data_IF_321204617960
#
_entry.id   IF_321204617960
#
_cell.length_a   1.000
_cell.length_b   1.000
_cell.length_c   1.000
_cell.angle_alpha   90.00
_cell.angle_beta   90.00
_cell.angle_gamma   90.00
#
_symmetry.space_group_name_H-M   'P 1'
#
loop_
_entity.id
_entity.type
_entity.pdbx_description
1 polymer ?
#
# COMPACT_ATOMS: atom_id res chain seq x y z
N UNK A 1 0.24 19.77 -8.92
CA UNK A 1 -0.17 20.20 -9.95
C UNK A 1 -1.51 19.26 -9.83
N UNK A 2 -2.54 19.06 -10.18
CA UNK A 2 -3.82 18.41 -10.58
C UNK A 2 -3.34 16.72 -11.73
N UNK A 3 -3.05 17.46 -12.38
CA UNK A 3 -2.51 16.92 -13.56
C UNK A 3 -1.49 15.01 -13.20
N UNK A 4 -0.74 15.66 -11.97
CA UNK A 4 -0.03 14.64 -12.10
C UNK A 4 -1.09 13.60 -10.70
N UNK A 5 -1.92 13.77 -10.18
CA UNK A 5 -3.09 13.05 -9.53
C UNK A 5 -3.89 12.32 -10.58
N UNK A 6 -3.85 12.69 -10.93
CA UNK A 6 -4.68 12.26 -12.62
C UNK A 6 -3.83 10.96 -13.55
N UNK A 7 -2.40 11.09 -13.53
CA UNK A 7 -1.53 10.05 -14.04
C UNK A 7 -1.51 8.30 -12.90
N UNK A 8 -1.36 9.55 -11.74
CA UNK A 8 -1.59 8.65 -10.86
C UNK A 8 -2.75 7.50 -10.30
N UNK A 9 -3.79 7.83 -10.52
CA UNK A 9 -5.23 7.45 -11.06
C UNK A 9 -4.83 6.36 -11.77
N UNK A 10 -4.51 7.00 -13.04
CA UNK A 10 -4.37 5.94 -14.36
C UNK A 10 -3.48 5.04 -14.10
N UNK A 11 -2.49 4.56 -13.53
CA UNK A 11 -1.13 4.05 -13.03
C UNK A 11 -1.89 2.95 -12.14
N UNK A 12 -2.76 3.23 -10.96
CA UNK A 12 -3.54 2.85 -9.93
C UNK A 12 -4.78 1.95 -10.69
N UNK A 13 -5.41 2.00 -11.65
CA UNK A 13 -6.37 1.51 -12.13
C UNK A 13 -5.81 0.45 -13.07
N UNK A 14 -4.60 0.54 -14.01
CA UNK A 14 -3.51 -0.19 -14.82
C UNK A 14 -3.35 -1.45 -13.95
N UNK A 15 -2.48 -1.27 -12.77
CA UNK A 15 -2.43 -2.14 -12.19
C UNK A 15 -3.14 -2.62 -11.06
N UNK A 16 -4.49 -2.22 -10.69
CA UNK A 16 -5.96 -2.93 -10.27
C UNK A 16 -6.44 -3.89 -11.29
N UNK A 17 -6.71 -3.36 -12.79
CA UNK A 17 -7.06 -4.42 -13.89
C UNK A 17 -5.92 -5.70 -13.79
N UNK A 18 -4.38 -5.41 -13.73
CA UNK A 18 -3.80 -6.22 -14.15
C UNK A 18 -3.77 -7.41 -12.60
N UNK A 19 -3.78 -7.04 -11.78
CA UNK A 19 -4.00 -7.60 -10.03
C UNK A 19 -4.90 -8.25 -10.08
N UNK A 20 -6.06 -7.80 -10.89
CA UNK A 20 -7.59 -8.20 -10.91
C UNK A 20 -7.35 -9.83 -11.78
N UNK A 21 -6.73 -9.41 -13.23
CA UNK A 21 -6.74 -10.52 -14.23
C UNK A 21 -5.64 -11.91 -13.75
N UNK A 22 -4.48 -11.43 -12.95
CA UNK A 22 -4.14 -12.44 -12.21
C UNK A 22 -4.55 -13.18 -10.95
N UNK A 23 -5.34 -12.72 -10.16
CA UNK A 23 -6.12 -13.09 -9.69
C UNK A 23 -7.45 -14.21 -9.98
N UNK A 24 -7.67 -14.06 -11.37
CA UNK A 24 -8.26 -15.21 -12.06
C UNK A 24 -7.19 -16.57 -12.83
N UNK A 25 -6.46 -16.15 -12.65
CA UNK A 25 -5.48 -17.22 -13.50
C UNK A 25 -5.46 -18.50 -12.26
N UNK A 26 -6.12 -20.14 -12.37
CA UNK A 26 -6.68 -21.05 -11.79
C UNK A 26 -5.00 -21.10 -11.23
N UNK A 27 -3.80 -20.76 -11.70
CA UNK A 27 -2.33 -20.99 -11.30
C UNK A 27 -1.87 -20.24 -10.08
N UNK A 28 -2.29 -18.89 -10.24
CA UNK A 28 -2.18 -17.88 -8.75
C UNK A 28 -2.87 -18.91 -7.38
N UNK A 29 -4.07 -19.20 -8.13
CA UNK A 29 -5.07 -20.26 -6.87
C UNK A 29 -4.50 -21.04 -6.11
N UNK A 30 -3.89 -21.81 -6.96
CA UNK A 30 -3.17 -23.03 -6.48
C UNK A 30 -1.78 -23.04 -5.61
N UNK A 31 -1.19 -21.55 -5.81
CA UNK A 31 0.08 -21.19 -5.66
C UNK A 31 -0.47 -19.93 -3.84
N UNK A 32 -1.52 -19.39 -3.90
CA UNK A 32 -2.09 -18.38 -2.62
C UNK A 32 -2.58 -19.60 -1.94
N UNK A 33 -3.19 -20.88 -1.98
CA UNK A 33 -4.27 -21.22 -1.14
C UNK A 33 -3.18 -22.04 -0.09
N UNK A 34 -3.32 -21.08 0.84
CA UNK A 34 -2.35 -21.99 2.33
C UNK A 34 -1.71 -20.85 2.62
N UNK A 35 -1.53 -19.90 2.19
CA UNK A 35 -0.19 -18.53 2.57
C UNK A 35 -0.24 -17.55 2.46
N UNK A 36 -0.53 -16.73 3.35
CA UNK A 36 -0.84 -15.81 4.26
C UNK A 36 0.28 -14.58 3.87
N UNK A 37 1.35 -15.44 4.32
CA UNK A 37 2.86 -14.68 3.69
C UNK A 37 2.90 -13.95 2.27
N UNK A 38 2.46 -14.47 1.79
CA UNK A 38 2.41 -14.29 0.12
C UNK A 38 2.22 -13.17 0.04
N UNK A 39 0.04 -13.22 0.37
CA UNK A 39 -0.38 -12.64 0.60
C UNK A 39 -0.10 -10.74 0.75
N UNK A 40 0.53 -10.97 2.01
CA UNK A 40 0.91 -9.91 2.53
C UNK A 40 2.72 -8.75 2.01
N UNK A 41 3.21 -10.00 1.62
CA UNK A 41 4.23 -9.24 0.74
C UNK A 41 4.38 -8.86 -0.78
N UNK A 42 2.90 -9.62 -0.93
CA UNK A 42 2.43 -8.41 -2.47
C UNK A 42 1.78 -7.04 -1.77
N UNK A 43 1.48 -6.95 -0.99
CA UNK A 43 0.57 -6.05 -0.62
C UNK A 43 1.57 -4.89 -0.09
N UNK A 44 2.94 -5.18 0.97
CA UNK A 44 3.98 -4.26 0.84
C UNK A 44 5.14 -3.76 -0.84
N UNK A 45 4.85 -5.15 -1.76
CA UNK A 45 5.21 -4.77 -2.74
C UNK A 45 4.59 -4.25 -3.82
N UNK A 46 3.38 -4.08 -3.49
CA UNK A 46 2.15 -3.13 -3.64
C UNK A 46 2.40 -1.51 -3.49
N UNK A 47 1.97 -1.50 -2.33
CA UNK A 47 3.11 0.17 -1.48
C UNK A 47 4.02 0.61 -2.03
N UNK A 48 4.94 -0.35 -1.55
CA UNK A 48 6.42 0.05 -2.69
C UNK A 48 6.24 0.84 -3.54
N UNK A 49 5.91 -0.08 -4.98
CA UNK A 49 5.70 0.48 -5.83
C UNK A 49 4.92 1.67 -6.42
N UNK A 50 3.59 1.57 -6.21
CA UNK A 50 2.98 2.82 -5.88
C UNK A 50 3.69 3.84 -4.73
N UNK A 51 4.44 4.12 -3.80
CA UNK A 51 5.05 4.96 -3.45
C UNK A 51 6.41 5.64 -4.25
N UNK A 52 6.89 4.53 -5.01
CA UNK A 52 8.09 4.98 -6.01
C UNK A 52 7.23 5.28 -7.40
N UNK A 53 6.36 5.11 -7.45
CA UNK A 53 5.47 5.46 -8.73
C UNK A 53 5.30 7.59 -8.15
N UNK A 54 4.19 7.85 -6.92
CA UNK A 54 4.60 8.69 -6.96
C UNK A 54 5.46 9.51 -6.67
N UNK A 55 6.36 9.65 -6.23
CA UNK A 55 7.68 10.06 -6.05
C UNK A 55 8.20 10.44 -7.71
N UNK A 56 8.36 9.51 -8.11
CA UNK A 56 8.70 9.86 -9.54
C UNK A 56 7.95 10.66 -10.06
N UNK A 57 6.45 10.84 -10.12
CA UNK A 57 6.01 12.22 -10.80
C UNK A 57 5.46 13.04 -9.80
N UNK A 58 5.95 13.49 -8.75
CA UNK A 58 6.21 14.38 -7.53
C UNK A 58 4.65 14.60 -7.17
N UNK A 59 4.17 13.54 -6.82
CA UNK A 59 3.11 13.35 -6.17
C UNK A 59 3.56 13.15 -4.71
N UNK A 60 2.36 13.49 -3.52
CA UNK A 60 2.53 12.59 -2.19
C UNK A 60 2.77 11.52 -2.13
N UNK A 61 3.91 10.79 -1.46
CA UNK A 61 4.24 10.01 -1.27
C UNK A 61 2.97 9.12 -0.19
N UNK A 62 2.39 9.83 0.62
CA UNK A 62 1.12 8.76 1.43
C UNK A 62 -0.36 8.77 0.60
N UNK A 63 0.15 9.37 -0.25
CA UNK A 63 -1.30 9.09 -1.50
C UNK A 63 -0.97 7.89 -2.22
N UNK A 64 0.22 7.17 -2.79
CA UNK A 64 0.61 6.25 -3.01
C UNK A 64 0.62 4.66 -2.32
N UNK A 65 0.75 4.98 -1.22
CA UNK A 65 0.28 4.20 0.26
C UNK A 65 -1.15 4.16 0.32
N UNK A 66 -2.10 5.33 0.22
CA UNK A 66 -3.39 5.01 0.19
C UNK A 66 -4.13 4.14 -0.90
N UNK A 67 -3.32 4.57 -2.07
CA UNK A 67 -4.27 3.67 -3.18
C UNK A 67 -3.86 2.35 -3.23
N UNK A 68 -2.39 2.09 -3.37
CA UNK A 68 -2.20 0.99 -2.59
C UNK A 68 -3.47 0.24 -1.38
N UNK A 69 -3.74 0.64 -0.52
CA UNK A 69 -5.07 0.38 0.67
C UNK A 69 -6.33 -0.04 -0.35
N UNK A 70 -6.54 0.95 -1.09
CA UNK A 70 -7.77 1.06 -1.69
C UNK A 70 -7.82 0.01 -3.01
N UNK A 71 -6.83 -0.38 -3.30
CA UNK A 71 -6.32 -1.50 -4.78
C UNK A 71 -6.86 -2.90 -3.72
N UNK A 72 -5.96 -2.94 -2.39
CA UNK A 72 -5.85 -4.47 -1.52
C UNK A 72 -7.31 -4.50 -1.34
N UNK A 73 -8.26 -3.05 -0.42
CA UNK A 73 -9.36 -3.50 -0.03
C UNK A 73 -10.06 -4.24 -1.19
N UNK A 74 -10.42 -3.54 -1.91
CA UNK A 74 -10.99 -3.71 -3.96
C UNK A 74 -10.97 -4.94 -3.92
N UNK A 75 -9.62 -6.01 -3.53
CA UNK A 75 -9.23 -7.59 -3.87
C UNK A 75 -9.89 -8.46 -2.59
N UNK A 76 -10.78 -7.81 -1.49
CA UNK A 76 -11.02 -8.82 -0.52
C UNK A 76 -10.32 -9.86 -0.14
N UNK A 77 -9.30 -8.97 0.97
CA UNK A 77 -8.26 -9.86 1.86
C UNK A 77 -9.04 -10.49 2.12
N UNK A 78 -8.45 -11.70 3.47
CA UNK A 78 -8.77 -12.51 4.03
C UNK A 78 -8.80 -11.81 5.59
N UNK A 79 -9.42 -12.02 6.80
CA UNK A 79 -9.01 -11.53 8.08
C UNK A 79 -7.55 -12.23 8.59
N UNK A 80 -6.92 -12.92 8.55
CA UNK A 80 -5.38 -12.72 9.09
C UNK A 80 -5.17 -12.37 8.32
N UNK A 81 -5.04 -11.41 6.88
CA UNK A 81 -4.21 -10.97 6.34
C UNK A 81 -4.39 -9.21 6.58
N UNK A 82 -5.25 -8.73 6.84
CA UNK A 82 -6.06 -7.50 7.62
C UNK A 82 -5.19 -7.64 9.31
N UNK A 83 -5.48 -8.51 10.10
CA UNK A 83 -5.14 -8.36 11.17
C UNK A 83 -3.64 -8.47 11.27
N UNK A 84 -2.66 -9.08 10.33
CA UNK A 84 -1.26 -9.00 10.06
C UNK A 84 -1.00 -8.21 9.60
N UNK A 85 -1.70 -7.11 8.94
CA UNK A 85 -1.37 -5.71 7.98
C UNK A 85 -1.85 -4.61 9.76
N UNK A 86 -2.86 -4.77 10.04
CA UNK A 86 -2.55 -3.60 11.24
C UNK A 86 -1.86 -4.10 12.42
N UNK A 87 -1.29 -5.31 12.37
CA UNK A 87 0.02 -5.58 13.55
C UNK A 87 1.33 -4.95 12.91
N UNK A 88 1.30 -4.76 11.54
CA UNK A 88 2.44 -3.89 11.18
C UNK A 88 2.20 -2.35 11.37
N UNK A 89 0.78 -1.75 10.77
CA UNK A 89 0.57 -0.63 10.99
C UNK A 89 0.80 -0.22 12.29
N UNK A 90 -0.07 -0.44 13.34
CA UNK A 90 -0.65 -0.24 14.98
C UNK A 90 0.93 -0.70 15.73
N UNK A 91 1.51 -1.83 15.68
CA UNK A 91 3.05 -2.64 16.24
C UNK A 91 4.41 -1.66 15.56
N UNK A 92 4.38 -1.30 14.31
CA UNK A 92 5.79 -0.67 13.76
C UNK A 92 5.78 0.49 13.45
N UNK A 93 4.79 0.95 12.72
CA UNK A 93 4.72 2.10 11.84
C UNK A 93 4.03 3.71 12.16
N UNK A 94 2.85 3.13 12.92
CA UNK A 94 2.45 3.98 13.76
C UNK A 94 3.44 4.81 15.02
N UNK A 95 3.88 4.08 15.78
CA UNK A 95 5.03 4.22 16.71
C UNK A 95 6.47 4.66 15.78
N UNK A 96 6.96 4.49 15.31
CA UNK A 96 7.91 5.06 14.44
C UNK A 96 7.29 6.59 14.06
N UNK A 97 6.70 6.93 13.15
CA UNK A 97 5.86 7.74 12.69
C UNK A 97 5.66 8.86 14.05
N UNK A 98 4.97 8.68 15.10
CA UNK A 98 5.04 9.98 16.22
C UNK A 98 6.69 10.14 16.55
N UNK A 99 7.40 9.25 16.65
CA UNK A 99 8.98 9.15 16.96
C UNK A 99 9.68 10.31 16.20
N UNK A 100 9.08 10.22 15.15
CA UNK A 100 9.72 11.52 13.95
C UNK A 100 9.21 11.99 13.74
N UNK A 101 7.88 12.65 14.19
CA UNK A 101 7.07 13.60 14.08
C UNK A 101 7.89 14.41 15.73
N UNK A 102 7.86 13.57 16.40
CA UNK A 102 8.32 14.17 18.18
C UNK A 102 9.24 14.83 17.84
N UNK A 103 10.74 13.84 17.06
CA UNK A 103 12.01 14.69 17.20
C UNK A 103 12.27 15.83 16.32
N UNK A 104 12.00 16.23 15.59
CA UNK A 104 11.34 17.19 14.88
C UNK A 104 10.32 18.57 15.39
N UNK A 105 10.02 18.30 16.36
CA UNK A 105 9.26 19.20 16.96
C UNK A 105 9.68 20.12 17.81
N UNK A 106 10.08 21.59 17.69
CA UNK A 106 10.67 22.13 18.01
C UNK A 106 9.93 22.79 19.28
N UNK A 107 9.53 22.72 20.52
CA UNK A 107 8.87 22.97 21.32
C UNK A 107 9.39 24.38 21.80
N UNK A 108 10.52 24.94 21.89
CA UNK A 108 10.84 26.26 22.32
C UNK A 108 9.99 27.63 21.20
N UNK A 109 9.88 26.95 19.89
CA UNK A 109 9.47 27.65 18.80
C UNK A 109 7.98 27.71 18.62
N UNK A 110 7.04 27.32 19.06
CA UNK A 110 5.71 26.58 19.23
C UNK A 110 5.00 27.98 20.14
#
# INVERSE_FOLDING_TARGET
>A
PLWLIGILIVFSFIFYIMGGLFKKSPFLKKLTSGTTQIGIRAVFALIILLVGLAEGVGAENILGAFLAGVIVSLLGPDQDMVEKLDSFGYGFFIPIFFIMVGVNLNIPSL
#
